data_IF_397429775297
#
_entry.id   IF_397429775297
#
_cell.length_a   1.000
_cell.length_b   1.000
_cell.length_c   1.000
_cell.angle_alpha   90.00
_cell.angle_beta   90.00
_cell.angle_gamma   90.00
#
_symmetry.space_group_name_H-M   'P 1'
#
loop_
_entity.id
_entity.type
_entity.pdbx_description
1 polymer ?
#
# COMPACT_ATOMS: atom_id res chain seq x y z
N UNK A 1 -10.34 -56.35 -32.69
CA UNK A 1 -9.47 -57.49 -32.90
C UNK A 1 -8.77 -57.60 -31.19
N UNK A 2 -10.01 -58.52 -30.43
CA UNK A 2 -9.59 -59.62 -29.69
C UNK A 2 -8.99 -59.09 -28.47
N UNK A 3 -9.89 -58.59 -27.04
CA UNK A 3 -10.39 -59.55 -25.84
C UNK A 3 -8.86 -60.30 -25.36
N UNK A 4 -9.07 -59.89 -23.83
CA UNK A 4 -9.35 -60.57 -22.28
C UNK A 4 -8.53 -59.89 -21.35
N UNK A 5 -9.14 -59.33 -19.76
CA UNK A 5 -10.22 -60.39 -19.31
C UNK A 5 -9.23 -61.33 -18.29
N UNK A 6 -9.59 -60.90 -17.41
CA UNK A 6 -8.94 -62.07 -15.98
C UNK A 6 -8.54 -61.16 -14.63
N UNK A 7 -10.08 -60.34 -13.41
CA UNK A 7 -10.24 -61.08 -12.52
C UNK A 7 -9.18 -61.89 -11.38
N UNK A 8 -9.05 -61.49 -10.74
CA UNK A 8 -10.32 -61.21 -9.45
C UNK A 8 -9.19 -62.01 -7.95
N UNK A 9 -10.02 -61.31 -6.71
CA UNK A 9 -10.53 -62.09 -5.73
C UNK A 9 -9.93 -61.60 -4.54
N UNK A 10 -11.04 -61.48 -3.33
CA UNK A 10 -10.78 -60.34 -1.95
C UNK A 10 -10.69 -61.60 -1.14
N UNK A 11 -10.22 -60.65 0.14
CA UNK A 11 -10.16 -61.34 1.16
C UNK A 11 -9.67 -62.17 1.90
N UNK A 12 -9.66 -62.38 3.22
CA UNK A 12 -10.46 -61.67 4.32
C UNK A 12 -9.54 -61.87 5.69
N UNK A 13 -10.42 -61.05 6.92
CA UNK A 13 -10.06 -60.85 7.99
C UNK A 13 -9.73 -61.82 8.86
N UNK A 14 -8.89 -61.80 10.25
CA UNK A 14 -9.35 -62.72 11.00
C UNK A 14 -7.93 -61.44 12.53
N UNK A 15 -9.28 -61.17 13.61
CA UNK A 15 -8.78 -61.00 14.75
C UNK A 15 -8.03 -61.78 15.46
N UNK A 16 -7.00 -61.27 16.88
CA UNK A 16 -7.04 -62.30 17.73
C UNK A 16 -6.37 -61.40 19.00
N UNK A 17 -6.89 -61.15 20.15
CA UNK A 17 -6.40 -60.03 21.40
C UNK A 17 -5.37 -61.63 21.79
N UNK A 18 -4.20 -61.16 22.50
CA UNK A 18 -4.00 -61.84 23.50
C UNK A 18 -3.08 -60.91 24.90
N UNK A 19 -3.64 -61.00 25.67
CA UNK A 19 -3.32 -60.38 26.90
C UNK A 19 -1.80 -60.61 27.91
N UNK A 20 -0.74 -59.91 28.33
CA UNK A 20 -0.17 -60.10 29.07
C UNK A 20 1.21 -59.74 29.42
N UNK A 21 2.02 -59.43 29.92
CA UNK A 21 2.02 -58.92 31.33
C UNK A 21 3.21 -58.00 32.27
N UNK A 22 3.05 -57.55 33.15
CA UNK A 22 3.55 -56.58 34.02
C UNK A 22 5.23 -56.97 34.71
N UNK A 23 5.72 -56.08 34.00
CA UNK A 23 7.34 -56.75 34.85
C UNK A 23 7.73 -55.52 35.16
N UNK A 24 8.08 -54.70 36.52
CA UNK A 24 8.44 -53.44 37.22
C UNK A 24 9.92 -53.82 37.36
N UNK A 25 10.82 -53.10 36.59
CA UNK A 25 12.22 -52.51 37.13
C UNK A 25 12.51 -51.54 37.27
N UNK A 26 12.73 -51.36 38.87
CA UNK A 26 13.56 -50.47 39.48
C UNK A 26 14.20 -50.29 38.92
N UNK A 27 14.90 -48.89 38.02
CA UNK A 27 16.34 -48.24 38.43
C UNK A 27 16.68 -46.92 38.68
N UNK A 28 17.51 -46.57 39.34
CA UNK A 28 18.12 -45.66 40.81
C UNK A 28 17.70 -44.19 39.89
N UNK A 29 17.89 -43.67 40.87
CA UNK A 29 17.98 -42.06 40.64
C UNK A 29 19.38 -41.61 40.80
N UNK A 30 19.90 -41.26 39.60
CA UNK A 30 20.61 -40.41 39.71
C UNK A 30 20.34 -38.85 39.16
N UNK A 31 20.74 -38.40 40.04
CA UNK A 31 20.23 -36.06 40.05
C UNK A 31 20.73 -35.94 38.72
N UNK A 32 19.93 -35.22 37.78
CA UNK A 32 20.20 -34.56 37.26
C UNK A 32 19.78 -33.34 37.66
N UNK A 33 20.00 -32.37 38.09
CA UNK A 33 20.24 -30.53 38.18
C UNK A 33 18.93 -30.54 36.94
N UNK A 34 18.16 -29.84 36.88
CA UNK A 34 17.90 -29.22 35.78
C UNK A 34 18.40 -27.59 35.39
N UNK A 35 18.98 -27.96 34.19
CA UNK A 35 19.62 -26.60 33.18
C UNK A 35 18.54 -25.64 33.50
N UNK A 36 18.51 -25.36 34.65
CA UNK A 36 17.97 -23.37 34.12
C UNK A 36 18.44 -23.03 32.64
N UNK A 37 17.57 -23.14 32.25
CA UNK A 37 17.71 -22.05 30.79
C UNK A 37 17.65 -20.82 31.01
N UNK A 38 18.54 -20.38 31.15
CA UNK A 38 18.41 -18.81 30.87
C UNK A 38 17.17 -18.24 30.11
N UNK A 39 16.11 -17.82 30.65
CA UNK A 39 14.95 -17.01 30.02
C UNK A 39 15.35 -15.82 29.76
N UNK A 40 16.29 -15.17 29.35
CA UNK A 40 16.42 -13.54 29.10
C UNK A 40 16.52 -13.33 27.57
N UNK A 41 15.63 -13.94 27.00
CA UNK A 41 15.32 -13.47 25.69
C UNK A 41 14.25 -13.95 25.52
N UNK A 42 13.17 -13.82 26.69
CA UNK A 42 11.80 -13.77 25.50
C UNK A 42 11.81 -11.77 26.32
N UNK A 43 11.36 -11.50 24.84
CA UNK A 43 10.64 -10.42 24.73
C UNK A 43 9.33 -10.10 25.52
N UNK A 44 9.37 -9.52 26.87
CA UNK A 44 8.51 -8.90 27.69
C UNK A 44 6.97 -8.90 26.58
N UNK A 45 5.97 -10.24 27.05
CA UNK A 45 5.01 -9.67 26.31
C UNK A 45 4.13 -8.52 26.33
N UNK A 46 4.43 -8.07 25.40
CA UNK A 46 3.41 -6.45 25.84
C UNK A 46 2.29 -6.43 26.34
N UNK A 47 2.15 -6.24 27.55
CA UNK A 47 0.70 -6.30 28.48
C UNK A 47 -0.32 -5.15 27.59
N UNK A 48 -1.27 -5.33 26.93
CA UNK A 48 -1.97 -4.20 27.00
C UNK A 48 -2.79 -3.43 27.67
N UNK A 49 -2.49 -1.92 27.53
CA UNK A 49 -3.16 -1.41 28.74
C UNK A 49 -4.91 -2.01 29.22
N UNK A 50 -5.20 -1.40 30.34
CA UNK A 50 -6.93 -1.69 30.82
C UNK A 50 -7.53 -0.69 29.58
N UNK A 51 -8.82 -0.97 29.56
CA UNK A 51 -10.03 -0.36 28.73
C UNK A 51 -10.54 0.50 29.87
N UNK A 52 -10.58 1.91 28.68
CA UNK A 52 -11.57 2.84 29.70
C UNK A 52 -13.09 2.43 29.73
N UNK A 53 -13.81 3.05 30.81
CA UNK A 53 -14.82 2.79 31.26
C UNK A 53 -15.64 3.82 29.74
N UNK A 54 -16.84 3.90 29.94
CA UNK A 54 -18.03 4.76 29.28
C UNK A 54 -17.80 5.83 29.44
N UNK A 55 -17.44 6.35 30.90
CA UNK A 55 -17.33 7.67 31.77
C UNK A 55 -15.74 7.95 31.53
N UNK A 56 -14.53 7.42 31.49
CA UNK A 56 -13.86 7.95 30.92
C UNK A 56 -13.68 8.22 29.89
N UNK A 57 -14.23 7.81 28.60
CA UNK A 57 -13.75 7.61 27.22
C UNK A 57 -14.54 9.33 26.89
N UNK A 58 -15.88 9.29 27.99
CA UNK A 58 -16.62 10.45 27.62
C UNK A 58 -15.82 11.72 28.21
N UNK A 59 -15.41 11.66 29.08
CA UNK A 59 -14.39 12.54 30.22
C UNK A 59 -13.38 12.80 28.80
N UNK A 60 -12.45 11.78 27.92
CA UNK A 60 -11.79 12.14 27.15
C UNK A 60 -11.48 12.30 26.01
N UNK A 61 -12.96 12.35 25.45
CA UNK A 61 -13.61 12.89 24.53
C UNK A 61 -13.85 14.22 24.52
N UNK A 62 -14.36 14.46 25.63
CA UNK A 62 -14.92 15.90 25.42
C UNK A 62 -13.47 17.23 26.06
N UNK A 63 -12.39 16.89 26.10
CA UNK A 63 -10.93 17.32 26.76
C UNK A 63 -10.39 17.22 25.56
N UNK A 64 -10.13 15.97 24.57
CA UNK A 64 -10.08 15.93 23.71
C UNK A 64 -10.42 17.55 22.66
N UNK A 65 -11.95 17.48 22.26
CA UNK A 65 -12.32 18.04 21.54
C UNK A 65 -12.34 19.79 21.83
N UNK A 66 -11.85 19.75 23.02
CA UNK A 66 -11.46 21.28 23.59
C UNK A 66 -10.08 21.24 23.57
N UNK A 67 -9.28 20.59 23.01
CA UNK A 67 -7.76 20.80 22.53
C UNK A 67 -7.98 20.63 21.35
N UNK A 68 -8.58 19.78 20.70
CA UNK A 68 -8.11 19.74 18.89
C UNK A 68 -9.23 20.71 18.22
N UNK A 69 -10.19 21.35 18.33
CA UNK A 69 -10.88 22.28 17.94
C UNK A 69 -10.34 23.78 17.81
N UNK A 70 -9.17 24.07 18.42
CA UNK A 70 -8.51 25.01 18.78
C UNK A 70 -7.43 25.39 18.00
N UNK A 71 -6.81 26.04 18.02
CA UNK A 71 -5.28 26.47 17.07
C UNK A 71 -4.79 25.26 17.66
N UNK A 72 -4.20 24.90 16.09
CA UNK A 72 -3.33 23.66 15.90
C UNK A 72 -1.95 23.91 16.86
N UNK A 73 -1.62 24.93 17.10
CA UNK A 73 -0.22 25.33 17.89
C UNK A 73 -0.67 24.81 19.26
N UNK A 74 -1.29 24.82 20.05
CA UNK A 74 -2.08 24.13 21.17
C UNK A 74 -2.20 22.62 21.02
N UNK A 75 -1.87 21.99 20.11
CA UNK A 75 -2.32 20.70 19.90
C UNK A 75 -1.20 19.97 20.88
N UNK A 76 -1.62 18.84 21.44
CA UNK A 76 -0.52 18.40 22.04
C UNK A 76 0.57 17.35 20.95
N UNK A 77 1.82 17.85 21.63
CA UNK A 77 3.01 17.27 21.00
C UNK A 77 2.90 16.12 20.51
N UNK A 78 2.94 15.63 18.88
CA UNK A 78 3.66 13.78 18.78
C UNK A 78 4.13 13.55 19.41
N UNK A 79 4.39 12.16 19.60
CA UNK A 79 5.18 11.14 20.21
C UNK A 79 6.67 10.61 18.94
N UNK A 80 7.49 12.01 19.10
CA UNK A 80 8.35 11.35 17.82
C UNK A 80 9.75 11.38 17.99
N UNK A 81 9.90 9.84 17.53
CA UNK A 81 11.04 9.46 17.67
C UNK A 81 12.71 10.71 17.51
N UNK A 82 14.02 10.58 18.26
CA UNK A 82 15.07 11.57 17.78
C UNK A 82 15.42 11.34 16.06
N UNK A 83 15.51 12.48 15.17
CA UNK A 83 15.81 12.77 14.44
C UNK A 83 14.68 12.15 12.97
N UNK A 84 13.35 12.33 13.48
CA UNK A 84 12.46 12.21 12.87
C UNK A 84 11.88 13.72 12.20
N UNK A 85 12.49 14.46 11.05
CA UNK A 85 12.05 15.32 10.28
C UNK A 85 10.12 14.93 10.19
N UNK A 86 9.44 15.41 11.14
CA UNK A 86 7.98 15.63 11.06
C UNK A 86 7.34 16.42 10.53
N UNK A 87 6.72 16.00 10.46
CA UNK A 87 5.23 18.15 10.12
C UNK A 87 4.19 17.20 10.26
N UNK A 88 3.40 18.62 10.82
CA UNK A 88 2.22 18.17 11.44
C UNK A 88 1.14 18.02 9.92
N UNK A 89 0.16 16.84 10.20
CA UNK A 89 -0.99 16.28 9.29
C UNK A 89 -1.71 17.71 9.46
N UNK A 90 -2.86 17.40 7.68
CA UNK A 90 -3.53 18.57 7.68
C UNK A 90 -3.91 18.60 6.04
N UNK A 91 -4.84 19.63 5.57
CA UNK A 91 -4.92 19.29 4.37
C UNK A 91 -3.98 19.42 3.66
N UNK A 92 -4.31 19.35 2.44
CA UNK A 92 -3.60 18.90 1.28
C UNK A 92 -3.34 20.72 0.78
N UNK A 93 -2.09 20.54 0.21
CA UNK A 93 -1.34 22.03 -0.47
C UNK A 93 -2.22 22.02 -2.18
N UNK A 94 -1.82 23.19 -2.62
CA UNK A 94 -1.84 22.90 -4.25
C UNK A 94 -0.90 22.11 -5.11
N UNK A 95 -1.50 21.47 -5.90
CA UNK A 95 -0.80 20.58 -6.62
C UNK A 95 0.22 21.63 -7.55
N UNK A 96 1.59 21.07 -7.45
CA UNK A 96 2.67 21.84 -8.56
C UNK A 96 2.60 21.09 -9.47
N UNK A 97 2.41 21.86 -10.39
CA UNK A 97 2.32 21.24 -12.37
C UNK A 97 4.05 22.07 -12.41
N UNK A 98 5.34 20.70 -13.02
CA UNK A 98 6.72 21.14 -13.62
C UNK A 98 6.43 21.90 -14.95
N UNK A 99 7.14 22.34 -14.86
CA UNK A 99 7.45 23.84 -16.08
C UNK A 99 7.77 22.76 -16.99
N UNK A 100 8.55 21.71 -17.20
CA UNK A 100 8.53 20.88 -18.51
C UNK A 100 7.06 20.45 -18.60
N UNK A 101 5.91 20.43 -17.96
CA UNK A 101 4.40 19.72 -18.54
C UNK A 101 3.62 20.62 -17.27
N UNK A 102 3.89 21.28 -18.09
CA UNK A 102 2.03 22.75 -17.42
C UNK A 102 0.83 22.18 -17.76
N UNK A 103 0.21 22.29 -16.28
CA UNK A 103 -0.96 21.78 -16.72
C UNK A 103 -1.97 22.10 -17.94
N UNK A 104 -2.79 21.54 -19.06
CA UNK A 104 -3.71 22.49 -19.59
C UNK A 104 -4.96 20.92 -19.92
N UNK A 105 -6.13 21.69 -20.18
CA UNK A 105 -7.27 20.77 -20.08
C UNK A 105 -7.30 19.78 -21.12
N UNK A 106 -6.66 20.38 -22.64
CA UNK A 106 -6.37 19.11 -23.25
C UNK A 106 -5.42 18.07 -23.21
N UNK A 107 -4.42 18.75 -22.61
CA UNK A 107 -3.22 17.22 -22.02
C UNK A 107 -4.14 16.24 -20.84
N UNK A 108 -5.29 16.66 -19.96
CA UNK A 108 -5.60 16.18 -19.23
C UNK A 108 -7.09 14.98 -19.61
N UNK A 109 -7.42 16.00 -20.89
CA UNK A 109 -8.64 14.85 -21.62
C UNK A 109 -7.74 14.09 -22.51
N UNK A 110 -6.77 14.08 -23.48
CA UNK A 110 -6.11 13.54 -23.55
C UNK A 110 -5.35 12.25 -22.85
N UNK A 111 -5.16 12.35 -22.02
CA UNK A 111 -4.34 11.81 -20.69
C UNK A 111 -5.36 10.71 -20.35
N UNK A 112 -6.45 11.06 -19.60
CA UNK A 112 -7.40 10.57 -19.05
C UNK A 112 -7.67 9.30 -20.29
N UNK A 113 -7.93 9.87 -21.61
CA UNK A 113 -8.23 8.86 -22.75
C UNK A 113 -7.48 7.62 -22.55
N UNK A 114 -6.07 8.12 -22.92
CA UNK A 114 -4.97 6.48 -22.52
C UNK A 114 -5.09 6.13 -21.43
N UNK A 115 -5.57 6.76 -20.20
CA UNK A 115 -5.66 6.11 -18.68
C UNK A 115 -6.71 5.23 -18.76
N UNK A 116 -7.56 5.04 -19.77
CA UNK A 116 -8.77 3.84 -19.88
C UNK A 116 -8.28 3.32 -21.27
N UNK A 117 -7.57 2.97 -21.66
CA UNK A 117 -7.20 2.63 -23.02
C UNK A 117 -6.52 1.17 -23.12
N UNK A 118 -7.16 -0.12 -23.26
CA UNK A 118 -6.65 -1.20 -23.09
C UNK A 118 -5.15 -2.05 -24.05
N UNK A 119 -5.89 -0.75 -24.98
CA UNK A 119 -5.18 -1.22 -26.55
C UNK A 119 -3.33 -1.12 -26.36
N UNK A 120 -3.38 0.08 -25.23
CA UNK A 120 -1.87 0.21 -24.72
C UNK A 120 -0.81 -0.27 -24.54
N UNK A 121 -1.95 -1.23 -23.99
CA UNK A 121 -0.75 -2.79 -23.53
C UNK A 121 -0.21 -3.85 -24.33
N UNK A 122 0.64 -4.42 -24.49
CA UNK A 122 0.76 -5.76 -25.27
C UNK A 122 -0.08 -6.82 -25.57
N UNK A 123 -0.76 -7.01 -24.51
CA UNK A 123 -1.78 -7.87 -24.84
C UNK A 123 -3.30 -7.19 -25.34
N UNK A 124 -3.49 -5.80 -25.28
CA UNK A 124 -4.63 -5.20 -26.01
C UNK A 124 -6.03 -5.44 -24.62
N UNK A 125 -5.49 -5.72 -23.71
CA UNK A 125 -6.59 -5.56 -22.24
C UNK A 125 -6.64 -5.58 -21.35
N UNK A 126 -4.99 -4.24 -20.96
CA UNK A 126 -4.62 -4.16 -19.87
C UNK A 126 -5.06 -2.57 -19.94
N UNK A 127 -5.61 -1.33 -19.62
CA UNK A 127 -5.30 0.02 -19.28
C UNK A 127 -4.63 -0.03 -17.76
N UNK A 128 -4.13 1.36 -17.94
CA UNK A 128 -3.15 1.69 -16.80
C UNK A 128 -5.14 1.37 -15.05
N UNK A 129 -6.57 1.65 -15.65
CA UNK A 129 -7.49 2.25 -14.78
C UNK A 129 -8.13 0.31 -14.79
N UNK A 130 -6.96 -0.84 -14.97
CA UNK A 130 -7.40 -1.94 -14.89
C UNK A 130 -6.74 -2.46 -13.13
N UNK A 131 -5.53 -1.94 -13.08
CA UNK A 131 -4.62 -1.39 -11.34
C UNK A 131 -5.51 -0.26 -10.77
N UNK A 132 -5.55 0.32 -11.54
CA UNK A 132 -6.24 2.27 -10.74
C UNK A 132 -7.50 2.43 -10.95
N UNK A 133 -8.32 1.70 -10.75
CA UNK A 133 -10.24 1.30 -10.43
C UNK A 133 -10.50 3.14 -9.56
N UNK A 134 -11.16 3.65 -9.87
CA UNK A 134 -11.79 5.17 -9.69
C UNK A 134 -12.83 4.53 -8.02
N UNK A 135 -13.59 3.48 -9.05
CA UNK A 135 -14.37 3.12 -7.37
C UNK A 135 -13.84 2.10 -6.14
N UNK A 136 -12.51 1.94 -6.29
CA UNK A 136 -11.90 1.48 -5.78
C UNK A 136 -10.53 2.11 -5.01
N UNK A 137 -10.70 3.28 -5.34
CA UNK A 137 -9.79 4.57 -4.27
C UNK A 137 -8.82 4.74 -5.33
N UNK A 138 -9.13 4.18 -6.61
CA UNK A 138 -7.43 3.98 -7.50
C UNK A 138 -6.67 3.34 -7.01
N UNK A 139 -7.47 2.37 -6.34
CA UNK A 139 -6.34 0.98 -6.47
C UNK A 139 -6.76 -0.23 -7.41
N UNK A 140 -7.12 -1.69 -7.25
CA UNK A 140 -7.12 -2.18 -7.88
C UNK A 140 -8.04 -3.60 -7.23
N UNK A 141 -8.15 -3.00 -5.50
CA UNK A 141 -8.32 -4.21 -4.82
C UNK A 141 -8.21 -5.94 -4.56
N UNK A 142 -6.65 -5.92 -5.18
CA UNK A 142 -6.50 -7.29 -4.84
C UNK A 142 -5.58 -7.39 -4.22
N UNK A 143 -5.02 -8.58 -4.06
CA UNK A 143 -3.95 -8.69 -2.73
C UNK A 143 -2.33 -8.33 -3.64
N UNK A 144 -2.42 -8.93 -4.97
CA UNK A 144 -1.62 -8.87 -6.09
C UNK A 144 -1.88 -8.31 -7.28
N UNK A 145 -1.61 -7.35 -8.01
CA UNK A 145 -1.92 -6.78 -9.31
C UNK A 145 -1.85 -8.61 -10.23
N UNK A 146 -2.34 -8.95 -11.21
CA UNK A 146 -2.51 -9.56 -12.24
C UNK A 146 -1.48 -9.50 -13.21
N UNK A 147 0.17 -9.99 -13.17
CA UNK A 147 1.26 -9.58 -14.28
C UNK A 147 0.80 -9.91 -15.10
N UNK A 148 1.29 -9.60 -16.58
CA UNK A 148 0.91 -10.59 -17.86
C UNK A 148 2.16 -11.78 -17.38
N UNK A 149 3.17 -11.58 -17.09
CA UNK A 149 4.25 -12.61 -16.80
C UNK A 149 4.53 -12.73 -15.42
N UNK A 150 4.87 -13.92 -14.89
CA UNK A 150 4.95 -14.49 -13.84
C UNK A 150 6.24 -13.21 -13.03
N UNK A 151 5.80 -12.66 -11.80
CA UNK A 151 6.91 -11.64 -11.34
C UNK A 151 6.53 -12.26 -9.90
N UNK A 152 7.93 -11.67 -9.05
CA UNK A 152 7.17 -10.86 -7.64
C UNK A 152 6.05 -9.34 -8.10
N UNK A 153 5.03 -10.57 -7.53
CA UNK A 153 3.94 -9.15 -7.95
C UNK A 153 3.78 -8.41 -6.31
N UNK A 154 3.76 -6.74 -6.45
CA UNK A 154 3.19 -6.19 -5.36
C UNK A 154 1.75 -5.94 -5.40
N UNK A 155 0.99 -5.50 -4.56
CA UNK A 155 -0.15 -4.76 -4.32
C UNK A 155 0.20 -3.59 -5.33
N UNK A 156 -0.76 -3.25 -5.97
CA UNK A 156 -1.14 -1.75 -6.58
C UNK A 156 -1.77 -0.65 -5.42
N UNK A 157 -0.63 0.24 -5.25
CA UNK A 157 -0.86 1.53 -3.87
C UNK A 157 -1.74 2.37 -5.11
N UNK A 158 -2.74 3.10 -4.53
CA UNK A 158 -3.40 4.14 -5.17
C UNK A 158 -2.95 5.20 -5.92
N UNK A 159 -3.41 5.52 -6.46
CA UNK A 159 -2.27 6.86 -7.15
C UNK A 159 -3.08 8.06 -6.87
N UNK A 160 -4.51 8.09 -6.02
CA UNK A 160 -4.76 9.30 -5.79
C UNK A 160 -3.66 9.98 -5.12
N UNK A 161 -3.75 11.36 -4.96
CA UNK A 161 -2.56 12.03 -4.25
C UNK A 161 -1.27 11.85 -4.58
N UNK A 162 -1.16 10.81 -5.93
CA UNK A 162 0.34 10.51 -5.98
C UNK A 162 0.95 11.66 -6.48
N UNK A 163 0.18 13.00 -7.13
CA UNK A 163 1.19 14.21 -7.34
C UNK A 163 2.02 14.78 -6.26
N UNK A 164 1.49 13.95 -4.86
CA UNK A 164 2.45 14.70 -3.65
C UNK A 164 3.82 14.12 -3.22
N UNK A 165 4.01 13.18 -4.17
CA UNK A 165 5.46 11.91 -3.96
C UNK A 165 6.53 12.59 -4.75
N UNK A 166 7.64 12.60 -3.77
CA UNK A 166 8.74 12.96 -5.01
C UNK A 166 9.47 11.84 -5.65
N UNK A 167 8.83 10.35 -4.88
CA UNK A 167 9.26 8.96 -5.38
C UNK A 167 8.11 7.99 -5.65
N UNK A 168 7.81 7.47 -6.71
CA UNK A 168 6.99 6.62 -7.33
C UNK A 168 7.26 5.20 -7.00
N UNK A 169 6.26 4.39 -7.61
CA UNK A 169 6.57 2.60 -6.87
C UNK A 169 6.99 2.36 -5.77
N UNK A 170 6.69 1.29 -5.30
CA UNK A 170 6.85 0.98 -3.27
C UNK A 170 8.35 0.88 -3.52
N UNK A 171 9.00 0.84 -4.49
CA UNK A 171 10.59 1.03 -4.55
C UNK A 171 11.35 2.25 -4.60
N UNK A 172 10.17 3.64 -4.76
CA UNK A 172 10.82 4.61 -5.57
C UNK A 172 11.63 4.48 -6.05
N UNK A 173 11.48 3.89 -7.63
CA UNK A 173 12.53 3.76 -8.98
C UNK A 173 11.95 5.01 -10.04
N UNK A 174 10.97 5.87 -10.02
CA UNK A 174 10.43 6.87 -10.47
C UNK A 174 10.54 8.27 -9.42
N UNK A 175 11.18 8.97 -10.34
CA UNK A 175 11.43 10.36 -10.06
C UNK A 175 10.35 11.16 -10.26
N UNK A 176 9.39 10.88 -11.04
CA UNK A 176 8.56 11.89 -11.80
C UNK A 176 6.96 10.95 -12.59
N UNK A 177 5.72 11.59 -11.97
CA UNK A 177 4.59 10.95 -12.25
C UNK A 177 5.02 10.56 -14.11
N UNK A 178 5.20 11.03 -15.18
CA UNK A 178 5.79 10.65 -16.09
C UNK A 178 6.87 9.65 -16.27
N UNK A 179 7.62 9.51 -15.83
CA UNK A 179 8.82 8.43 -15.73
C UNK A 179 7.92 7.43 -14.62
N UNK A 180 7.35 7.72 -14.45
CA UNK A 180 6.63 6.05 -13.68
C UNK A 180 5.59 5.81 -14.98
N UNK A 181 5.04 6.52 -16.00
CA UNK A 181 3.81 6.32 -16.99
C UNK A 181 4.74 5.51 -17.72
N UNK A 182 5.79 5.69 -18.44
CA UNK A 182 6.63 5.22 -19.30
C UNK A 182 7.07 3.75 -19.03
N UNK A 183 7.88 3.65 -17.15
CA UNK A 183 7.87 2.63 -16.89
C UNK A 183 7.08 1.67 -16.57
N UNK A 184 5.78 2.15 -16.34
CA UNK A 184 4.29 0.93 -16.14
C UNK A 184 3.96 0.51 -17.78
N UNK A 185 4.19 1.53 -18.63
CA UNK A 185 3.57 0.99 -20.37
C UNK A 185 4.73 -0.14 -20.72
N UNK A 186 6.44 0.39 -20.42
CA UNK A 186 7.12 -0.86 -20.77
C UNK A 186 7.63 -2.04 -20.26
N UNK A 187 7.00 -1.91 -18.92
CA UNK A 187 7.41 -3.17 -17.73
C UNK A 187 6.54 -4.53 -18.42
N UNK A 188 7.07 -5.72 -18.77
CA UNK A 188 6.54 -6.83 -19.41
C UNK A 188 5.97 -7.58 -18.28
N UNK A 189 5.93 -7.51 -17.18
CA UNK A 189 4.99 -7.37 -15.89
C UNK A 189 3.98 -6.90 -15.75
N UNK A 190 3.96 -5.85 -16.09
CA UNK A 190 2.46 -4.51 -16.22
C UNK A 190 1.70 -4.10 -17.52
N UNK A 191 2.44 -3.42 -17.98
CA UNK A 191 1.83 -2.74 -19.46
C UNK A 191 2.62 -4.22 -21.05
N UNK A 192 3.67 -4.06 -20.71
CA UNK A 192 4.75 -4.68 -21.64
C UNK A 192 4.73 -4.35 -22.86
N UNK A 193 4.22 -2.86 -23.20
CA UNK A 193 3.88 -2.36 -24.29
C UNK A 193 5.41 -1.77 -24.56
N UNK A 194 5.50 -1.46 -26.60
CA UNK A 194 6.91 -0.48 -26.96
C UNK A 194 6.61 0.70 -26.85
N UNK A 195 6.93 1.62 -26.76
CA UNK A 195 6.97 2.98 -27.47
C UNK A 195 6.62 3.43 -28.80
N UNK A 196 6.77 2.91 -29.75
CA UNK A 196 6.59 2.40 -30.88
C UNK A 196 4.83 2.33 -31.27
N UNK A 197 4.75 1.02 -30.48
CA UNK A 197 2.97 0.80 -30.44
C UNK A 197 2.24 1.47 -29.71
N UNK A 198 2.36 2.49 -28.81
CA UNK A 198 1.40 3.71 -28.33
C UNK A 198 2.03 4.55 -29.03
N UNK A 199 2.53 5.08 -29.85
CA UNK A 199 2.84 5.69 -30.90
C UNK A 199 2.24 5.94 -31.80
N UNK A 200 1.91 4.70 -32.35
CA UNK A 200 1.99 4.12 -33.87
C UNK A 200 -0.04 4.26 -33.28
N UNK A 201 -0.34 3.83 -32.40
CA UNK A 201 -1.83 3.89 -31.53
C UNK A 201 -2.37 4.84 -31.82
N UNK A 202 -1.76 6.08 -31.49
CA UNK A 202 -2.57 7.23 -31.33
C UNK A 202 -2.05 7.94 -32.61
N UNK A 203 -0.87 7.63 -33.64
CA UNK A 203 -0.52 8.66 -34.43
C UNK A 203 -1.98 7.85 -35.99
N UNK A 204 -2.22 6.47 -35.49
CA UNK A 204 -3.60 5.74 -36.73
C UNK A 204 -4.52 6.42 -36.31
N UNK A 205 -4.90 6.42 -35.28
CA UNK A 205 -6.69 6.92 -34.99
C UNK A 205 -6.61 8.29 -35.08
N UNK A 206 -7.63 8.98 -36.51
CA UNK A 206 -7.94 10.19 -36.72
C UNK A 206 -8.11 10.87 -35.10
N UNK A 207 -9.24 10.70 -34.22
CA UNK A 207 -9.90 10.88 -33.51
C UNK A 207 -8.69 11.23 -32.15
N UNK A 208 -7.61 10.35 -32.29
CA UNK A 208 -6.44 10.32 -31.20
C UNK A 208 -5.36 11.67 -31.41
N UNK A 209 -5.41 11.74 -32.87
CA UNK A 209 -4.25 12.61 -33.33
C UNK A 209 -4.90 13.95 -33.32
N UNK A 210 -6.51 14.14 -33.22
CA UNK A 210 -6.95 15.79 -32.77
C UNK A 210 -6.62 15.74 -30.99
N UNK A 211 -7.49 15.05 -29.98
CA UNK A 211 -6.68 15.34 -29.43
C UNK A 211 -5.37 15.70 -28.99
N UNK A 212 -4.25 14.91 -29.64
CA UNK A 212 -3.40 14.98 -29.55
C UNK A 212 -2.58 16.54 -29.76
N UNK A 213 -3.19 16.73 -31.54
CA UNK A 213 -2.73 18.33 -31.92
C UNK A 213 -3.60 19.25 -30.60
N UNK A 214 -4.66 19.54 -29.91
CA UNK A 214 -5.17 20.34 -29.18
C UNK A 214 -4.28 20.02 -28.12
N UNK A 215 -3.67 19.07 -27.61
CA UNK A 215 -2.75 18.62 -26.18
C UNK A 215 -1.28 19.50 -26.61
N UNK A 216 -0.82 19.07 -27.84
CA UNK A 216 0.34 19.59 -28.37
C UNK A 216 0.44 19.64 -29.39
N UNK A 217 0.00 21.23 -29.64
CA UNK A 217 0.39 21.90 -30.79
C UNK A 217 1.40 22.34 -31.61
N UNK A 218 1.27 21.73 -33.21
CA UNK A 218 2.57 21.25 -34.03
C UNK A 218 3.84 21.00 -33.39
N UNK A 219 3.40 19.73 -32.16
CA UNK A 219 4.78 18.69 -32.46
C UNK A 219 4.13 17.57 -32.56
N UNK A 220 5.43 16.76 -33.02
CA UNK A 220 5.31 15.37 -33.29
C UNK A 220 4.53 14.21 -32.30
N UNK A 221 3.98 13.51 -32.73
CA UNK A 221 3.66 12.31 -31.50
C UNK A 221 4.69 11.47 -30.96
N UNK A 222 5.02 12.11 -29.93
CA UNK A 222 6.28 10.88 -29.22
C UNK A 222 5.83 10.55 -28.02
N UNK A 223 6.46 9.40 -27.50
CA UNK A 223 6.44 8.26 -26.00
C UNK A 223 6.21 9.60 -25.37
N UNK A 224 7.37 10.11 -24.81
CA UNK A 224 7.00 11.11 -23.40
C UNK A 224 6.02 12.22 -23.81
N UNK A 225 5.23 12.75 -25.05
CA UNK A 225 4.45 13.58 -25.13
C UNK A 225 3.09 13.02 -24.31
N UNK A 226 2.96 11.43 -24.83
CA UNK A 226 1.99 10.75 -24.33
C UNK A 226 1.88 10.87 -22.81
N UNK A 227 3.12 10.00 -22.41
CA UNK A 227 3.06 9.93 -20.88
C UNK A 227 3.47 11.37 -19.99
N UNK A 228 3.38 12.51 -20.74
CA UNK A 228 3.37 13.66 -19.68
C UNK A 228 1.69 13.83 -20.24
N UNK A 229 0.78 13.71 -20.48
CA UNK A 229 -0.42 13.73 -20.84
C UNK A 229 -1.17 12.56 -19.75
N UNK A 230 -1.06 11.72 -19.96
CA UNK A 230 -0.88 10.43 -19.00
C UNK A 230 -0.92 11.39 -17.43
N UNK A 231 0.23 11.63 -17.43
CA UNK A 231 1.07 12.32 -15.84
C UNK A 231 0.32 13.72 -15.35
N UNK A 232 -0.60 14.19 -16.22
CA UNK A 232 -1.48 15.42 -16.47
C UNK A 232 -2.81 15.12 -15.72
N UNK A 233 -3.66 14.10 -16.17
CA UNK A 233 -4.30 13.39 -16.04
C UNK A 233 -4.23 13.06 -14.59
N UNK A 234 -2.87 12.18 -14.38
CA UNK A 234 -2.93 11.56 -12.93
C UNK A 234 -2.68 13.04 -11.98
N UNK A 235 -2.67 13.85 -11.67
CA UNK A 235 -2.08 14.98 -11.09
C UNK A 235 -3.50 15.65 -10.74
N UNK A 236 -4.78 15.19 -11.58
CA UNK A 236 -5.67 15.97 -11.35
C UNK A 236 -6.62 15.23 -10.32
N UNK A 237 -6.15 13.82 -10.02
CA UNK A 237 -6.55 12.48 -9.28
C UNK A 237 -5.98 13.21 -7.74
N UNK A 238 -6.88 14.46 -7.46
CA UNK A 238 -6.32 14.76 -5.70
C UNK A 238 -7.59 14.71 -4.85
N UNK A 239 -7.76 14.36 -3.48
CA UNK A 239 -8.69 14.05 -2.59
C UNK A 239 -8.55 15.66 -1.72
N UNK A 240 -9.18 15.66 -0.79
CA UNK A 240 -8.79 17.06 0.70
C UNK A 240 -10.59 17.21 0.96
N UNK A 241 -11.49 16.06 0.36
CA UNK A 241 -12.94 16.62 0.91
C UNK A 241 -13.21 15.45 1.96
N UNK A 242 -11.62 14.87 2.61
CA UNK A 242 -12.42 13.84 4.07
C UNK A 242 -12.96 14.59 5.13
N UNK A 243 -14.03 13.70 5.75
CA UNK A 243 -14.43 14.35 7.24
C UNK A 243 -13.14 14.67 8.18
N UNK A 244 -12.12 14.30 7.61
CA UNK A 244 -10.39 14.63 8.54
C UNK A 244 -10.07 15.96 7.76
N UNK A 245 -10.45 16.20 6.70
CA UNK A 245 -10.62 17.65 5.86
C UNK A 245 -11.24 18.76 6.09
N UNK A 246 -12.34 18.56 6.35
CA UNK A 246 -13.92 19.01 7.62
C UNK A 246 -13.59 19.44 8.31
N UNK A 247 -13.24 18.45 9.34
CA UNK A 247 -12.35 19.21 10.67
C UNK A 247 -11.32 19.94 10.49
N UNK A 248 -10.11 19.73 9.82
CA UNK A 248 -9.36 20.28 9.27
C UNK A 248 -9.63 22.04 8.85
N UNK A 249 -10.57 22.07 8.13
CA UNK A 249 -11.35 23.15 7.90
C UNK A 249 -12.29 24.11 9.20
N UNK A 250 -12.24 23.28 9.83
CA UNK A 250 -12.82 23.95 11.43
C UNK A 250 -14.39 23.41 12.26
N UNK A 251 -14.65 22.57 11.06
CA UNK A 251 -16.15 21.54 11.74
C UNK A 251 -15.68 20.89 12.78
N UNK A 252 -16.19 21.09 13.64
CA UNK A 252 -15.39 20.04 15.56
C UNK A 252 -16.31 19.23 15.00
N UNK A 253 -17.57 19.12 14.15
CA UNK A 253 -18.17 18.00 14.82
C UNK A 253 -18.48 16.84 13.48
N UNK A 254 -17.44 16.99 12.63
CA UNK A 254 -16.87 16.24 11.33
C UNK A 254 -15.95 15.07 12.27
N UNK A 255 -15.70 15.30 13.26
CA UNK A 255 -15.24 13.81 14.09
C UNK A 255 -16.25 13.49 14.90
N UNK A 256 -16.47 11.87 15.09
CA UNK A 256 -16.74 11.51 16.93
C UNK A 256 -15.93 11.49 17.91
N UNK A 257 -16.67 10.74 18.39
CA UNK A 257 -15.79 10.68 19.96
C UNK A 257 -14.50 9.78 19.60
N UNK A 258 -14.91 8.59 19.12
CA UNK A 258 -13.54 7.43 18.63
C UNK A 258 -12.89 8.35 18.13
N UNK A 259 -13.05 8.77 16.47
CA UNK A 259 -12.32 9.24 16.14
C UNK A 259 -11.03 10.33 16.35
N UNK A 260 -11.67 10.86 17.20
CA UNK A 260 -11.01 12.27 17.81
C UNK A 260 -9.98 11.40 19.32
N UNK A 261 -10.43 10.28 19.53
CA UNK A 261 -9.64 9.46 20.42
C UNK A 261 -8.75 8.64 19.21
N UNK A 262 -8.82 8.69 18.44
CA UNK A 262 -8.05 7.76 17.93
C UNK A 262 -7.19 8.36 16.86
N UNK A 263 -7.55 10.25 16.84
CA UNK A 263 -6.54 10.66 16.12
C UNK A 263 -5.12 11.18 17.57
N UNK A 264 -6.14 11.50 18.40
CA UNK A 264 -5.21 11.52 19.53
C UNK A 264 -3.78 10.59 19.54
N UNK A 265 -4.30 9.32 19.36
CA UNK A 265 -3.44 7.95 19.91
C UNK A 265 -2.77 7.95 18.30
N UNK A 266 -2.98 8.21 17.30
CA UNK A 266 -2.58 8.37 16.33
C UNK A 266 -0.91 9.09 16.31
N UNK A 267 -1.33 10.27 16.74
CA UNK A 267 -0.28 11.16 16.93
C UNK A 267 0.77 10.86 18.59
N UNK A 268 0.44 9.77 19.13
CA UNK A 268 1.30 10.04 20.54
C UNK A 268 1.40 8.53 20.50
N UNK A 269 0.72 7.60 21.35
CA UNK A 269 0.58 6.30 21.61
C UNK A 269 1.12 5.28 21.11
N UNK A 270 0.10 5.46 19.64
CA UNK A 270 0.37 5.11 18.54
C UNK A 270 1.52 4.71 17.71
N UNK A 271 2.44 5.90 17.65
CA UNK A 271 3.53 6.35 17.18
C UNK A 271 3.36 6.49 15.61
N UNK A 272 2.40 6.71 14.90
CA UNK A 272 1.95 6.47 13.49
C UNK A 272 2.74 7.75 12.86
N UNK A 273 2.79 8.73 13.36
CA UNK A 273 3.05 9.86 12.89
C UNK A 273 4.47 9.96 12.64
N UNK A 274 5.57 9.30 12.96
CA UNK A 274 7.15 8.90 12.52
C UNK A 274 7.48 8.74 11.72
N UNK A 275 6.39 8.13 10.94
CA UNK A 275 6.17 7.76 9.33
C UNK A 275 5.10 7.96 8.48
N UNK A 276 3.92 8.22 8.81
CA UNK A 276 2.80 8.72 8.61
C UNK A 276 2.38 9.76 9.25
N UNK A 277 3.12 10.97 8.50
CA UNK A 277 2.86 12.80 9.10
C UNK A 277 3.02 13.45 7.63
N UNK A 278 2.71 14.85 7.95
CA UNK A 278 2.15 15.69 6.75
C UNK A 278 0.96 15.72 6.02
N UNK A 279 0.91 16.64 4.95
CA UNK A 279 -0.63 16.34 4.49
C UNK A 279 -1.38 15.47 3.42
N UNK A 280 -0.22 14.24 2.90
CA UNK A 280 -0.47 12.95 3.02
C UNK A 280 -0.22 11.56 3.67
N UNK A 281 0.08 12.10 4.92
CA UNK A 281 0.43 10.74 5.87
C UNK A 281 1.67 9.46 5.40
N UNK A 282 2.32 10.57 5.39
CA UNK A 282 3.40 9.61 4.55
C UNK A 282 4.74 10.34 4.81
N UNK A 283 5.94 10.42 5.09
CA UNK A 283 7.02 10.81 5.20
C UNK A 283 7.93 10.61 3.74
N UNK A 284 7.16 9.71 2.95
CA UNK A 284 7.77 9.94 1.58
C UNK A 284 9.34 9.07 1.49
N UNK A 285 9.77 8.36 2.84
CA UNK A 285 10.87 7.39 2.72
C UNK A 285 10.77 6.23 2.82
N UNK A 286 11.72 4.97 3.23
CA UNK A 286 11.65 3.89 3.09
C UNK A 286 12.11 3.66 4.65
N UNK A 287 10.98 2.01 5.04
CA UNK A 287 11.14 1.66 5.91
C UNK A 287 11.04 -0.15 5.77
N UNK A 288 11.56 -0.84 6.60
CA UNK A 288 10.99 -2.29 6.59
C UNK A 288 10.67 -2.54 7.81
N UNK A 289 9.75 -3.36 7.28
CA UNK A 289 8.52 -3.50 8.02
C UNK A 289 8.83 -5.27 8.87
N UNK A 290 9.87 -5.91 8.19
CA UNK A 290 9.69 -7.60 8.23
C UNK A 290 9.20 -8.18 7.67
N UNK A 291 8.55 -7.70 6.07
CA UNK A 291 7.74 -8.33 5.31
C UNK A 291 8.61 -8.43 4.12
N UNK A 292 9.59 -8.42 3.84
CA UNK A 292 10.41 -8.63 2.94
C UNK A 292 10.81 -10.34 2.28
N UNK A 293 10.28 -11.34 3.18
CA UNK A 293 10.38 -12.06 2.53
C UNK A 293 11.81 -13.02 2.33
N UNK A 294 12.84 -12.35 3.10
CA UNK A 294 14.88 -12.29 2.81
C UNK A 294 14.71 -14.01 2.83
N UNK A 295 15.40 -14.37 2.16
CA UNK A 295 15.57 -15.68 1.55
C UNK A 295 14.82 -16.82 1.39
N UNK A 296 13.10 -16.26 1.16
CA UNK A 296 12.51 -17.00 1.04
C UNK A 296 11.60 -16.41 -0.09
N UNK A 297 11.04 -17.51 -1.15
CA UNK A 297 10.35 -18.39 -2.36
C UNK A 297 9.55 -17.00 -2.66
N UNK A 298 9.57 -15.31 -1.87
CA UNK A 298 8.44 -14.87 -2.40
C UNK A 298 9.48 -13.52 -1.56
N UNK A 299 10.95 -13.59 -1.98
CA UNK A 299 11.40 -12.90 -1.24
C UNK A 299 11.65 -11.23 -2.22
N UNK A 300 11.52 -10.40 -1.53
CA UNK A 300 11.50 -8.60 -2.49
C UNK A 300 12.25 -7.71 -1.31
N UNK A 301 13.27 -7.28 -2.32
CA UNK A 301 14.30 -6.43 -1.72
C UNK A 301 14.22 -5.15 -1.86
N UNK A 302 13.11 -4.79 -2.10
CA UNK A 302 12.79 -3.39 -2.37
C UNK A 302 13.48 -2.36 -2.89
N UNK A 303 13.60 -1.07 -1.95
CA UNK A 303 14.45 -0.26 -2.40
C UNK A 303 15.99 -0.17 -2.80
N UNK A 304 16.44 -1.90 -2.14
CA UNK A 304 17.67 -2.53 -2.67
C UNK A 304 17.80 -2.79 -3.96
N UNK A 305 16.95 -3.45 -4.58
CA UNK A 305 16.72 -3.55 -5.99
C UNK A 305 17.14 -2.22 -6.66
N UNK A 306 16.84 -0.89 -6.41
CA UNK A 306 17.09 0.91 -7.25
C UNK A 306 18.48 1.00 -7.23
N UNK A 307 18.95 0.93 -5.51
CA UNK A 307 19.78 1.81 -4.92
C UNK A 307 21.05 0.68 -4.89
N UNK A 308 21.55 -0.45 -4.76
CA UNK A 308 22.37 -1.46 -4.67
C UNK A 308 23.01 -1.32 -3.33
N UNK A 309 22.41 -0.41 -2.79
CA UNK A 309 22.53 0.13 -0.98
C UNK A 309 22.23 -1.41 -0.07
N UNK A 310 22.85 -2.07 0.65
CA UNK A 310 22.90 -3.14 1.37
C UNK A 310 21.87 -2.43 2.51
N UNK A 311 22.01 -1.69 2.73
CA UNK A 311 20.89 -0.87 3.74
C UNK A 311 19.27 -0.65 3.48
N UNK A 312 19.27 -0.45 2.01
CA UNK A 312 17.64 -0.71 2.19
C UNK A 312 17.43 -2.16 1.53
N UNK A 313 18.11 -3.28 1.57
CA UNK A 313 17.45 -4.85 1.75
C UNK A 313 15.99 -4.55 2.40
N UNK A 314 14.76 -4.86 1.58
CA UNK A 314 13.93 -5.28 2.55
C UNK A 314 12.95 -3.60 2.99
N UNK A 315 13.47 -2.46 2.66
CA UNK A 315 12.85 -1.30 2.60
C UNK A 315 11.30 -0.56 1.41
N UNK A 316 10.69 -0.40 1.95
CA UNK A 316 9.48 0.07 0.88
C UNK A 316 8.97 1.20 1.35
N UNK A 317 8.60 1.96 0.52
CA UNK A 317 8.01 3.56 0.95
C UNK A 317 6.62 3.81 1.52
N UNK A 318 6.99 4.43 2.39
CA UNK A 318 5.72 4.98 3.28
C UNK A 318 4.47 4.87 2.17
N UNK A 319 3.39 4.42 2.19
CA UNK A 319 2.31 4.84 1.36
C UNK A 319 1.45 5.97 1.99
N UNK A 320 0.48 6.96 1.27
CA UNK A 320 -0.46 7.57 1.75
C UNK A 320 -1.35 6.40 2.77
N UNK A 321 -2.08 7.37 3.84
CA UNK A 321 -2.90 6.46 4.56
C UNK A 321 -4.02 7.70 4.04
N UNK A 322 -4.24 8.66 2.97
CA UNK A 322 -5.80 8.88 2.37
C UNK A 322 -6.29 7.81 1.54
N UNK A 323 -7.25 7.43 1.95
CA UNK A 323 -8.51 6.25 1.56
C UNK A 323 -7.73 4.91 1.99
N UNK A 324 -7.18 4.89 2.88
CA UNK A 324 -6.50 3.46 3.09
C UNK A 324 -7.32 2.27 3.84
N UNK A 325 -8.63 2.71 4.36
CA UNK A 325 -10.00 1.99 4.12
C UNK A 325 -10.65 1.41 2.96
N UNK A 326 -10.35 2.14 1.97
CA UNK A 326 -10.94 1.75 0.66
C UNK A 326 -9.76 1.07 0.16
N UNK A 327 -9.08 0.68 0.09
CA UNK A 327 -7.38 0.97 -0.73
C UNK A 327 -6.98 -0.74 -0.25
N UNK A 328 -7.91 -1.60 0.30
CA UNK A 328 -7.31 -3.00 0.84
C UNK A 328 -7.36 -3.88 -0.38
N UNK A 329 -6.94 -4.98 -0.13
CA UNK A 329 -5.38 -4.88 1.02
C UNK A 329 -4.30 -4.54 0.75
N UNK A 330 -3.85 -4.20 2.51
CA UNK A 330 -2.58 -3.49 2.83
C UNK A 330 -1.13 -3.90 2.40
N UNK A 331 -0.05 -3.11 2.30
CA UNK A 331 0.96 -3.44 2.11
C UNK A 331 1.64 -3.65 1.02
N UNK A 332 2.97 -3.90 0.81
CA UNK A 332 3.35 -3.91 -0.88
C UNK A 332 3.19 -5.65 -0.93
N UNK A 333 2.91 -6.46 -0.12
CA UNK A 333 2.65 -7.39 -0.27
C UNK A 333 0.99 -7.83 -0.61
N UNK A 334 0.29 -7.16 -0.13
CA UNK A 334 -1.38 -6.91 -0.22
C UNK A 334 -1.79 -8.06 0.52
N UNK A 335 -1.44 -8.43 1.52
CA UNK A 335 -1.59 -9.58 2.55
C UNK A 335 -2.62 -9.63 3.42
N UNK A 336 -3.28 -8.16 3.86
CA UNK A 336 -3.23 -7.61 5.36
C UNK A 336 -4.87 -6.72 5.13
N UNK A 337 -5.93 -7.20 5.73
CA UNK A 337 -6.99 -5.95 6.03
C UNK A 337 -6.09 -5.02 7.06
N UNK A 338 -6.95 -4.00 7.41
CA UNK A 338 -6.45 -2.77 8.21
C UNK A 338 -6.45 -3.47 9.84
N UNK A 339 -6.94 -4.35 10.29
CA UNK A 339 -7.29 -4.76 11.16
C UNK A 339 -5.89 -5.91 11.93
N UNK A 340 -5.67 -6.48 10.34
CA UNK A 340 -4.56 -7.15 11.00
C UNK A 340 -3.04 -6.11 10.78
N UNK A 341 -2.84 -5.03 10.19
CA UNK A 341 -1.76 -4.74 9.73
C UNK A 341 -1.54 -3.81 11.55
N UNK A 342 -2.78 -3.16 12.20
CA UNK A 342 -2.87 -2.59 13.20
C UNK A 342 -2.85 -3.60 14.44
N UNK A 343 -3.09 -4.36 14.50
CA UNK A 343 -2.47 -5.77 15.12
C UNK A 343 -0.90 -6.01 15.11
N UNK A 344 -0.55 -5.79 14.22
CA UNK A 344 0.87 -6.00 13.79
C UNK A 344 1.69 -4.98 13.77
N UNK A 345 1.37 -4.09 13.79
CA UNK A 345 1.70 -2.58 14.36
C UNK A 345 2.09 -2.64 15.66
N UNK A 346 0.94 -2.89 16.39
CA UNK A 346 0.66 -3.24 18.25
C UNK A 346 1.82 -3.84 18.89
N UNK A 347 2.24 -5.27 17.80
CA UNK A 347 2.50 -5.99 18.48
C UNK A 347 4.44 -5.41 17.63
N UNK A 348 4.45 -4.29 17.14
CA UNK A 348 6.26 -4.04 16.67
C UNK A 348 6.50 -4.56 15.64
N UNK A 349 5.37 -4.36 14.54
CA UNK A 349 5.72 -5.75 13.07
C UNK A 349 6.98 -6.73 13.14
N UNK A 350 7.25 -7.05 12.16
CA UNK A 350 7.58 -8.87 12.05
C UNK A 350 9.38 -8.45 12.27
N UNK A 351 10.15 -9.51 13.37
CA UNK A 351 11.46 -9.21 13.58
C UNK A 351 12.16 -10.44 12.50
N UNK A 352 12.81 -10.55 11.33
CA UNK A 352 12.94 -11.35 10.97
C UNK A 352 14.27 -12.22 11.95
N UNK A 353 14.55 -13.38 12.87
CA UNK A 353 15.61 -13.68 13.01
C UNK A 353 16.81 -14.49 12.57
N UNK A 354 18.17 -13.99 12.36
CA UNK A 354 19.29 -14.61 11.83
C UNK A 354 19.40 -15.99 11.92
N UNK A 355 19.31 -16.54 10.73
CA UNK A 355 19.75 -18.04 10.89
C UNK A 355 21.56 -17.76 10.82
N UNK A 356 22.03 -19.09 11.36
CA UNK A 356 23.65 -19.50 11.75
C UNK A 356 24.17 -18.76 10.41
N UNK A 357 23.75 -19.60 9.11
CA UNK A 357 24.69 -19.30 7.82
C UNK A 357 24.45 -17.92 7.23
N UNK A 358 23.22 -17.24 7.85
CA UNK A 358 23.37 -15.61 7.57
C UNK A 358 24.23 -14.77 8.60
N UNK A 359 24.97 -14.97 9.18
CA UNK A 359 25.64 -14.14 10.32
C UNK A 359 26.21 -13.38 10.09
N UNK A 360 27.02 -13.43 8.90
CA UNK A 360 27.68 -12.74 8.27
C UNK A 360 27.31 -11.90 6.84
N UNK A 361 25.89 -12.54 6.67
CA UNK A 361 25.47 -11.72 5.74
C UNK A 361 25.18 -10.49 5.18
N UNK A 362 25.54 -9.38 4.81
CA UNK A 362 25.45 -7.93 4.76
C UNK A 362 24.22 -7.47 4.38
N UNK A 363 23.57 -8.68 3.67
CA UNK A 363 22.06 -7.83 3.18
C UNK A 363 20.77 -8.35 3.59
N UNK A 364 21.73 -8.89 4.67
CA UNK A 364 20.33 -9.04 5.39
C UNK A 364 19.39 -7.91 6.34
N UNK A 365 18.00 -7.99 6.31
CA UNK A 365 17.47 -6.96 6.44
C UNK A 365 17.42 -6.19 8.19
N UNK A 366 16.93 -5.09 8.22
CA UNK A 366 16.84 -4.57 9.53
C UNK A 366 16.25 -3.66 9.68
N UNK A 367 15.03 -4.18 10.49
CA UNK A 367 13.71 -3.57 10.79
C UNK A 367 13.85 -2.21 11.13
N UNK A 368 13.12 -1.32 10.70
CA UNK A 368 12.92 0.07 11.09
C UNK A 368 12.86 0.01 12.65
N UNK A 369 14.02 1.14 13.31
CA UNK A 369 14.17 1.29 14.77
C UNK A 369 12.57 2.13 15.25
N UNK A 370 11.94 2.60 14.43
CA UNK A 370 10.36 3.40 14.84
C UNK A 370 9.58 2.38 14.96
N UNK A 371 9.02 1.21 14.76
CA UNK A 371 8.74 -0.01 14.86
C UNK A 371 8.62 -0.80 16.15
N UNK A 372 8.34 -0.44 17.80
CA UNK A 372 8.05 -0.88 19.07
C UNK A 372 6.98 -1.51 18.92
N UNK A 373 6.69 -2.70 19.78
CA UNK A 373 5.41 -2.93 20.59
C UNK A 373 4.46 -1.66 21.58
N UNK A 374 3.27 -1.69 21.49
CA UNK A 374 2.72 -0.22 21.94
C UNK A 374 2.05 -0.65 22.92
N UNK A 375 1.32 -1.94 23.28
CA UNK A 375 0.46 -1.88 24.54
C UNK A 375 -0.82 -1.53 24.68
N UNK A 376 -1.01 -0.98 23.22
CA UNK A 376 -2.65 -0.61 22.82
C UNK A 376 -3.40 -2.38 23.02
N UNK A 377 -4.81 -1.71 23.67
CA UNK A 377 -5.88 -2.61 24.01
C UNK A 377 -7.01 -2.53 23.18
N UNK A 378 -7.84 -3.49 22.59
CA UNK A 378 -8.95 -3.35 21.35
C UNK A 378 -9.64 -2.02 21.07
N UNK A 379 -9.65 -1.54 22.26
CA UNK A 379 -10.82 -0.04 22.04
C UNK A 379 -9.80 0.71 21.70
N UNK A 380 -8.53 0.90 22.12
CA UNK A 380 -7.83 1.81 21.63
C UNK A 380 -7.35 1.81 19.43
N UNK A 381 -7.46 -0.15 19.34
CA UNK A 381 -6.98 -0.07 18.02
C UNK A 381 -8.11 0.04 16.89
N UNK A 382 -9.58 -0.32 17.83
CA UNK A 382 -11.19 0.69 17.37
C UNK A 382 -10.92 1.85 16.92
N UNK A 383 -10.49 2.76 17.89
CA UNK A 383 -10.45 3.84 17.73
C UNK A 383 -9.33 4.34 16.71
N UNK A 384 -8.11 4.07 16.64
CA UNK A 384 -7.02 3.98 15.06
C UNK A 384 -7.88 3.68 14.05
N UNK A 385 -8.45 2.69 14.07
CA UNK A 385 -9.07 1.99 12.73
C UNK A 385 -10.96 3.31 12.68
N UNK A 386 -11.26 3.45 13.33
CA UNK A 386 -12.30 4.75 13.18
C UNK A 386 -11.44 5.84 12.52
N UNK A 387 -10.31 6.46 13.10
CA UNK A 387 -9.70 7.71 12.42
C UNK A 387 -9.25 7.82 11.29
N UNK A 388 -8.35 6.39 11.06
CA UNK A 388 -8.27 6.26 9.76
C UNK A 388 -9.67 6.35 8.86
N UNK A 389 -10.55 5.90 8.77
CA UNK A 389 -11.88 5.88 8.14
C UNK A 389 -12.44 7.53 7.86
N UNK A 390 -12.02 8.37 8.60
CA UNK A 390 -11.88 9.63 8.68
C UNK A 390 -11.19 10.21 7.35
N UNK A 391 -9.92 9.59 7.10
CA UNK A 391 -9.57 9.88 5.76
C UNK A 391 -9.85 9.30 4.46
N UNK A 392 -10.98 8.55 4.35
CA UNK A 392 -11.49 8.22 3.09
C UNK A 392 -12.16 9.35 2.57
N UNK A 393 -11.82 9.55 1.44
CA UNK A 393 -12.74 10.58 0.31
C UNK A 393 -14.15 10.24 -0.14
N UNK A 394 -15.12 10.93 0.15
CA UNK A 394 -16.36 11.09 -0.67
C UNK A 394 -16.38 10.33 -2.11
N UNK A 395 -17.27 9.40 -1.94
CA UNK A 395 -17.25 8.34 -3.46
C UNK A 395 -17.73 9.06 -4.20
N UNK A 396 -16.76 9.74 -5.44
CA UNK A 396 -16.71 10.34 -6.76
C UNK A 396 -16.85 9.12 -7.87
N UNK A 397 -17.74 8.78 -8.48
CA UNK A 397 -18.11 7.95 -9.23
C UNK A 397 -16.98 8.40 -11.16
N UNK A 398 -16.25 7.94 -11.51
CA UNK A 398 -15.51 8.58 -12.77
C UNK A 398 -16.32 7.34 -13.67
N UNK A 399 -16.00 8.34 -14.90
CA UNK A 399 -16.80 7.26 -16.01
C UNK A 399 -15.84 7.33 -16.64
N UNK A 400 -15.79 6.03 -17.59
CA UNK A 400 -14.62 6.22 -18.64
C UNK A 400 -15.11 7.07 -19.70
N UNK A 401 -14.17 7.40 -20.63
CA UNK A 401 -13.83 7.97 -21.85
C UNK A 401 -14.48 7.53 -23.19
N UNK A 402 -15.46 7.72 -23.54
CA UNK A 402 -15.35 6.96 -25.00
C UNK A 402 -14.24 6.88 -25.92
N UNK A 403 -13.73 6.10 -26.17
CA UNK A 403 -12.21 5.35 -26.49
C UNK A 403 -12.46 5.70 -28.34
N UNK A 404 -11.91 6.48 -28.07
CA UNK A 404 -11.34 6.62 -30.14
C UNK A 404 -11.43 5.51 -30.74
N UNK A 405 -11.86 5.38 -32.03
CA UNK A 405 -11.97 4.15 -32.99
C UNK A 405 -11.33 4.43 -34.33
N UNK A 406 -11.27 3.03 -35.42
CA UNK A 406 -10.48 3.18 -36.55
C UNK A 406 -11.49 4.21 -37.60
N UNK A 407 -13.09 4.00 -37.03
CA UNK A 407 -14.34 4.37 -38.09
C UNK A 407 -14.23 5.47 -37.74
N UNK A 408 -13.73 6.49 -36.37
CA UNK A 408 -13.90 7.98 -35.86
C UNK A 408 -13.71 8.69 -37.28
N UNK A 409 -14.38 8.91 -38.30
CA UNK A 409 -13.99 10.56 -39.39
C UNK A 409 -13.74 11.15 -38.24
N UNK A 410 -12.55 12.03 -38.34
CA UNK A 410 -12.84 13.16 -37.51
C UNK A 410 -13.77 14.40 -37.11
N UNK A 411 -14.17 14.09 -35.72
CA UNK A 411 -15.40 15.29 -35.79
C UNK A 411 -15.25 16.64 -36.16
N UNK A 412 -15.11 17.09 -37.30
CA UNK A 412 -15.03 18.10 -36.89
C UNK A 412 -15.76 19.33 -36.04
N UNK A 413 -14.76 20.55 -35.19
CA UNK A 413 -15.00 21.32 -34.33
C UNK A 413 -16.25 21.93 -35.04
N UNK A 414 -17.13 21.74 -34.45
CA UNK A 414 -18.51 22.70 -34.65
C UNK A 414 -19.46 22.82 -33.29
N UNK A 415 -19.18 23.24 -32.84
CA UNK A 415 -19.92 24.25 -31.78
C UNK A 415 -19.09 24.70 -30.80
#
# INVERSE_FOLDING_TARGET
MVIHHGDGAALPRRRRCVLCAATAVVCAWLGSTPLVADDEAAGGRNTPRPERTAAERDLEARRLRDIYRGDRSRWPPPLIDPGVAWREIGPLPNVVHPESNPLSSAKVALGKTLFFDPRLSSSGKLACASCHEPNLGWADGRAVSQPLRPAPARNAPTIRNAAFHELLFWDGRAESLEQQVEQALTNPHEMGTSPDHVVGLVSGIPRYRALYEEAFPNEPVTFDALAKAVACFERTIVGGRSRFDEFMAGDAAALTDAELIGLDLFRREARCTNCHHGPVFSDGRFHDLGLSFYGRRREDRGRHAVTGDPKDVGRFRTPTLRDVTRTTPLTHTGMFELSGVLNMYNAGMVTLKRQDFQRDDPLFPVKSPHLKPLSLNQQDLADLAAFLGTLEEPRHRMMPPDLPTLDDEGASSGR
#
